data_IF_409512599500
#
_entry.id   IF_409512599500
#
_cell.length_a   1.000
_cell.length_b   1.000
_cell.length_c   1.000
_cell.angle_alpha   90.00
_cell.angle_beta   90.00
_cell.angle_gamma   90.00
#
_symmetry.space_group_name_H-M   'P 1'
#
loop_
_entity.id
_entity.type
_entity.pdbx_description
1 polymer ?
#
# COMPACT_ATOMS: atom_id res chain seq x y z
N UNK A 1 -11.56 -0.91 -19.39
CA UNK A 1 -11.72 -0.71 -18.00
C UNK A 1 -12.33 0.54 -17.87
N UNK A 2 -13.44 0.67 -17.28
CA UNK A 2 -14.15 1.77 -17.10
C UNK A 2 -13.55 2.89 -16.72
N UNK A 3 -12.95 3.86 -16.88
CA UNK A 3 -12.17 5.33 -16.65
C UNK A 3 -12.91 6.06 -15.55
N UNK A 4 -14.59 6.08 -15.30
CA UNK A 4 -15.21 6.59 -14.39
C UNK A 4 -15.52 5.93 -12.96
N UNK A 5 -15.31 4.65 -12.78
CA UNK A 5 -15.02 3.72 -11.78
C UNK A 5 -13.86 3.73 -11.19
N UNK A 6 -12.60 3.95 -11.73
CA UNK A 6 -11.09 4.00 -11.33
C UNK A 6 -11.29 5.22 -10.82
N UNK A 7 -12.14 6.18 -11.41
CA UNK A 7 -11.84 7.45 -10.66
C UNK A 7 -12.47 7.80 -9.27
N UNK A 8 -13.61 7.43 -8.99
CA UNK A 8 -14.48 6.84 -8.03
C UNK A 8 -13.34 6.51 -6.72
N UNK A 9 -13.13 4.84 -7.17
CA UNK A 9 -12.04 3.80 -6.18
C UNK A 9 -10.80 4.53 -5.62
N UNK A 10 -10.73 5.11 -6.88
CA UNK A 10 -8.94 6.20 -6.43
C UNK A 10 -9.00 7.21 -5.40
N UNK A 11 -10.15 7.93 -5.84
CA UNK A 11 -10.54 8.83 -4.95
C UNK A 11 -11.15 8.60 -3.12
N UNK A 12 -11.60 7.61 -3.11
CA UNK A 12 -12.28 6.46 -1.99
C UNK A 12 -11.03 6.34 -1.40
N UNK A 13 -10.06 5.66 -1.99
CA UNK A 13 -8.73 5.10 -1.34
C UNK A 13 -8.03 6.60 -0.74
N UNK A 14 -8.09 7.18 -1.77
CA UNK A 14 -7.51 8.72 -1.28
C UNK A 14 -7.52 9.45 -0.39
N UNK A 15 -9.65 9.61 0.04
CA UNK A 15 -9.70 10.24 1.09
C UNK A 15 -9.75 9.35 2.31
N UNK A 16 -9.52 7.79 2.72
CA UNK A 16 -9.56 6.77 3.67
C UNK A 16 -7.64 6.78 4.30
N UNK A 17 -7.00 7.04 3.15
CA UNK A 17 -5.83 7.49 3.43
C UNK A 17 -5.32 8.76 4.08
N UNK A 18 -5.58 9.48 3.56
CA UNK A 18 -6.12 10.95 4.50
C UNK A 18 -6.19 11.02 5.75
N UNK A 19 -7.54 10.16 5.97
CA UNK A 19 -8.12 10.27 7.06
C UNK A 19 -7.14 9.22 8.12
N UNK A 20 -6.32 9.01 7.56
CA UNK A 20 -5.76 7.48 8.46
C UNK A 20 -3.95 8.14 8.36
N UNK A 21 -4.20 8.95 7.71
CA UNK A 21 -2.87 9.97 8.01
C UNK A 21 -1.48 9.00 7.24
N UNK A 22 -1.86 8.38 5.97
CA UNK A 22 -0.88 6.95 5.88
C UNK A 22 -0.32 7.60 4.15
N UNK A 23 -0.18 9.10 4.33
CA UNK A 23 0.38 9.83 2.90
C UNK A 23 1.56 9.28 2.66
N UNK A 24 2.45 9.34 4.08
CA UNK A 24 3.93 9.01 3.73
C UNK A 24 4.15 7.36 3.33
N UNK A 25 3.26 6.51 3.15
CA UNK A 25 3.61 4.69 2.62
C UNK A 25 3.38 5.25 1.13
N UNK A 26 4.54 4.37 0.53
CA UNK A 26 4.91 4.01 -0.65
C UNK A 26 3.01 2.88 -0.83
N UNK A 27 2.51 3.62 -1.76
CA UNK A 27 1.84 2.82 -2.21
C UNK A 27 1.04 3.48 -4.33
N UNK A 28 0.68 2.76 -4.69
CA UNK A 28 0.36 2.56 -6.57
C UNK A 28 -0.92 2.36 -6.53
N UNK A 29 -1.92 3.13 -7.00
CA UNK A 29 -3.17 3.00 -6.98
C UNK A 29 -3.91 3.17 -8.80
N UNK A 30 -4.26 1.98 -9.47
CA UNK A 30 -4.37 1.47 -10.79
C UNK A 30 -3.56 1.83 -11.83
N UNK A 31 -2.46 1.09 -11.63
CA UNK A 31 -1.30 1.46 -12.38
C UNK A 31 -0.39 0.25 -11.85
N UNK A 32 -0.56 -1.40 -12.29
CA UNK A 32 0.51 -1.81 -12.60
C UNK A 32 1.73 -2.35 -12.83
N UNK A 33 2.00 -1.34 -13.75
CA UNK A 33 3.47 -0.96 -14.52
C UNK A 33 4.78 -0.12 -13.65
N UNK A 34 3.85 0.81 -12.30
CA UNK A 34 5.14 1.86 -11.72
C UNK A 34 5.90 0.96 -11.17
N UNK A 35 7.41 1.25 -11.11
CA UNK A 35 8.04 0.42 -10.34
C UNK A 35 8.85 1.46 -9.23
N UNK A 36 7.88 1.44 -8.68
CA UNK A 36 8.17 2.27 -7.00
C UNK A 36 8.32 0.84 -6.02
N UNK A 37 9.71 1.32 -5.53
CA UNK A 37 10.08 0.00 -4.75
C UNK A 37 9.53 0.16 -3.07
N UNK A 38 9.65 -0.68 -2.61
CA UNK A 38 7.92 -1.23 -1.58
C UNK A 38 7.20 -0.48 -1.57
N UNK A 39 6.52 -0.55 -2.29
CA UNK A 39 4.94 -0.50 -2.70
C UNK A 39 4.19 -1.26 -2.33
N UNK A 40 3.49 -0.88 -2.33
CA UNK A 40 1.97 -1.90 -2.35
C UNK A 40 1.25 -1.41 -3.12
N UNK A 41 0.79 -2.14 -4.32
CA UNK A 41 0.17 -1.67 -5.03
C UNK A 41 -1.55 -2.16 -5.35
N UNK A 42 -2.91 -1.39 -5.46
CA UNK A 42 -4.62 -2.01 -5.69
C UNK A 42 -4.36 -1.01 -7.24
N UNK A 43 -4.88 -2.40 -8.26
CA UNK A 43 -5.30 -2.46 -9.64
C UNK A 43 -5.98 -3.05 -10.39
N UNK A 44 -6.54 -2.95 -11.21
CA UNK A 44 -7.53 -3.57 -11.70
C UNK A 44 -7.36 -4.12 -13.23
N UNK A 45 -7.55 -5.37 -13.53
CA UNK A 45 -6.91 -6.03 -14.72
C UNK A 45 -7.85 -7.10 -14.91
N UNK A 46 -8.65 -7.25 -16.77
CA UNK A 46 -9.63 -8.21 -17.13
C UNK A 46 -10.99 -8.45 -15.72
N UNK A 47 -11.44 -7.50 -15.16
CA UNK A 47 -12.25 -7.53 -14.36
C UNK A 47 -12.39 -7.32 -12.88
N UNK A 48 -11.33 -8.19 -12.50
CA UNK A 48 -10.66 -8.40 -11.45
C UNK A 48 -10.00 -7.27 -10.93
N UNK A 49 -10.04 -7.30 -9.24
CA UNK A 49 -8.55 -6.05 -8.53
C UNK A 49 -7.65 -7.03 -8.16
N UNK A 50 -6.15 -6.81 -8.43
CA UNK A 50 -5.48 -7.66 -7.59
C UNK A 50 -4.64 -6.54 -6.69
N UNK A 51 -4.15 -6.80 -5.56
CA UNK A 51 -3.37 -6.40 -4.54
C UNK A 51 -2.03 -7.30 -4.24
N UNK A 52 -0.95 -6.30 -4.26
CA UNK A 52 0.52 -6.87 -3.63
C UNK A 52 1.76 -5.79 -4.27
N UNK A 53 2.47 -6.46 -3.40
CA UNK A 53 3.72 -5.85 -2.57
C UNK A 53 4.94 -5.82 -3.58
N UNK A 54 5.30 -4.59 -3.62
CA UNK A 54 7.02 -4.86 -3.63
C UNK A 54 8.51 -4.87 -2.89
N UNK A 55 9.63 -5.61 -3.58
CA UNK A 55 10.37 -5.47 -2.68
C UNK A 55 11.20 -3.91 -3.07
N UNK A 56 12.23 -3.94 -2.20
CA UNK A 56 13.70 -2.97 -2.89
C UNK A 56 14.17 -2.45 -4.44
N UNK A 57 13.76 -3.82 -5.51
CA UNK A 57 14.05 -3.53 -6.40
C UNK A 57 12.97 -3.23 -7.29
N UNK A 58 11.57 -3.30 -6.72
CA UNK A 58 10.10 -3.47 -7.24
C UNK A 58 9.64 -4.97 -8.11
N UNK A 59 10.34 -5.90 -7.49
CA UNK A 59 9.53 -7.22 -7.83
C UNK A 59 8.43 -7.40 -7.29
N UNK A 60 7.49 -8.44 -7.50
CA UNK A 60 6.37 -8.69 -7.14
C UNK A 60 7.10 -9.93 -5.98
N UNK A 61 7.45 -9.43 -4.54
CA UNK A 61 6.91 -10.31 -3.13
C UNK A 61 5.63 -11.20 -3.68
N UNK A 62 6.12 -12.96 -3.90
CA UNK A 62 4.83 -13.69 -3.72
C UNK A 62 4.45 -13.77 -5.06
N UNK A 63 2.87 -13.71 -4.52
CA UNK A 63 2.20 -13.73 -5.86
C UNK A 63 0.99 -12.26 -5.75
N UNK A 64 0.81 -11.77 -6.74
CA UNK A 64 -0.42 -10.70 -6.46
C UNK A 64 -1.72 -11.70 -6.16
N UNK A 65 -2.41 -11.05 -5.16
CA UNK A 65 -3.45 -11.20 -4.76
C UNK A 65 -5.16 -11.07 -5.47
N UNK A 66 -6.08 -12.12 -6.16
CA UNK A 66 -6.93 -11.58 -6.78
C UNK A 66 -8.33 -11.68 -6.19
N UNK A 67 -9.19 -10.68 -6.35
CA UNK A 67 -10.81 -9.98 -6.02
C UNK A 67 -11.43 -10.16 -7.04
N UNK A 68 -12.74 -10.36 -6.44
CA UNK A 68 -14.05 -10.48 -7.52
C UNK A 68 -14.65 -8.55 -7.36
N UNK A 69 -14.22 -8.27 -6.22
CA UNK A 69 -14.60 -7.09 -5.99
C UNK A 69 -13.79 -5.53 -5.54
N UNK A 70 -14.15 -4.49 -5.48
CA UNK A 70 -13.18 -3.44 -4.72
C UNK A 70 -12.95 -3.46 -3.39
N UNK A 71 -14.41 -3.68 -2.49
CA UNK A 71 -14.24 -3.56 -1.37
C UNK A 71 -13.70 -4.28 -0.74
N UNK A 72 -13.44 -5.67 -0.99
CA UNK A 72 -12.42 -6.91 -0.62
C UNK A 72 -10.63 -6.65 -0.98
N UNK A 73 -11.10 -6.00 -1.84
CA UNK A 73 -9.51 -5.56 -2.48
C UNK A 73 -8.96 -4.44 -1.52
N UNK A 74 -9.46 -3.31 -1.39
CA UNK A 74 -9.18 -1.97 -0.51
C UNK A 74 -9.02 -2.47 0.76
N UNK A 75 -9.78 -3.67 1.34
CA UNK A 75 -9.78 -4.35 2.41
C UNK A 75 -8.43 -4.54 2.73
N UNK A 76 -8.00 -5.69 1.70
CA UNK A 76 -6.73 -6.12 1.78
C UNK A 76 -5.37 -5.28 1.98
N UNK A 77 -5.96 -4.49 0.92
CA UNK A 77 -4.65 -3.27 0.88
C UNK A 77 -4.50 -1.84 2.00
N UNK A 78 -5.53 -2.27 2.52
CA UNK A 78 -5.18 -1.03 3.91
C UNK A 78 -4.47 -2.14 4.82
N UNK A 79 -5.19 -3.49 5.06
CA UNK A 79 -4.31 -4.24 6.47
C UNK A 79 -2.97 -4.12 5.69
N UNK A 80 -3.09 -4.33 4.80
CA UNK A 80 -1.68 -4.25 4.22
C UNK A 80 -0.16 -3.34 4.58
N UNK A 81 -1.18 -2.24 4.85
CA UNK A 81 -0.42 -0.60 4.76
C UNK A 81 -0.29 -1.02 6.07
N UNK A 82 -0.95 -1.14 7.30
CA UNK A 82 -1.27 -1.30 8.74
C UNK A 82 -0.36 -1.81 9.28
N UNK A 83 -0.04 -3.33 8.26
CA UNK A 83 0.86 -4.40 8.70
C UNK A 83 2.47 -3.45 8.54
N UNK A 84 2.70 -3.24 7.54
CA UNK A 84 4.06 -2.29 7.51
C UNK A 84 4.51 -1.16 8.27
N UNK A 85 3.63 -0.65 9.35
CA UNK A 85 3.47 0.58 9.97
C UNK A 85 4.38 -0.16 11.36
N UNK A 86 3.66 -1.55 11.27
CA UNK A 86 3.08 -1.95 12.76
C UNK A 86 5.00 -3.31 12.39
N UNK A 87 5.42 -3.60 11.13
CA UNK A 87 6.80 -4.44 11.11
C UNK A 87 7.84 -3.32 11.19
N UNK A 88 7.32 -2.01 10.54
CA UNK A 88 8.33 -1.15 10.74
C UNK A 88 8.76 -0.74 12.42
N UNK A 89 7.68 -0.36 12.94
CA UNK A 89 7.98 0.14 14.49
C UNK A 89 8.51 -1.01 14.99
N UNK A 90 8.32 -2.12 15.11
CA UNK A 90 8.76 -3.61 15.48
C UNK A 90 10.63 -3.41 15.56
N UNK A 91 10.66 -2.79 14.01
CA UNK A 91 12.23 -3.54 13.52
C UNK A 91 12.71 -2.51 13.82
N UNK A 92 12.70 -0.88 14.09
CA UNK A 92 13.26 -0.07 14.85
C UNK A 92 13.48 -0.57 16.51
N UNK A 93 12.21 -0.81 17.31
CA UNK A 93 12.60 -1.40 18.56
C UNK A 93 13.76 -2.45 18.64
N UNK A 94 13.98 -3.24 17.51
CA UNK A 94 14.72 -4.62 17.23
C UNK A 94 15.91 -3.82 17.04
N UNK A 95 16.34 -2.60 16.47
CA UNK A 95 17.55 -2.07 16.07
C UNK A 95 17.78 -2.78 14.23
N UNK A 96 16.41 -3.05 13.46
CA UNK A 96 16.84 -3.78 12.32
C UNK A 96 16.46 -2.54 11.45
N UNK A 97 16.60 -2.81 10.38
CA UNK A 97 16.73 -1.72 9.24
C UNK A 97 15.29 -1.54 8.92
N UNK A 98 14.68 -0.36 8.64
CA UNK A 98 13.32 0.09 7.84
C UNK A 98 13.58 0.10 6.12
N UNK A 99 12.18 -0.53 5.35
CA UNK A 99 12.39 -0.31 4.23
C UNK A 99 12.42 0.98 3.67
N UNK A 100 12.20 2.11 4.41
CA UNK A 100 12.19 3.71 3.91
C UNK A 100 11.65 4.34 4.89
N UNK A 101 12.46 5.23 5.50
CA UNK A 101 11.85 6.57 6.14
C UNK A 101 10.35 7.26 6.22
N UNK A 102 9.79 6.50 7.10
CA UNK A 102 8.53 7.59 7.36
C UNK A 102 7.79 7.86 8.92
N UNK A 103 7.39 9.27 9.03
CA UNK A 103 7.05 9.74 9.95
C UNK A 103 6.20 9.23 11.15
N UNK A 104 5.22 7.84 10.36
CA UNK A 104 4.61 6.90 11.14
C UNK A 104 5.27 5.71 12.04
N UNK A 105 7.04 5.65 11.81
CA UNK A 105 7.68 4.81 12.83
C UNK A 105 8.69 5.36 12.77
N UNK A 106 8.97 6.16 12.34
CA UNK A 106 9.81 7.94 12.86
C UNK A 106 10.07 8.17 13.97
N UNK A 107 8.74 8.26 14.81
CA UNK A 107 8.43 9.46 15.74
C UNK A 107 9.29 9.39 16.74
N UNK A 108 10.21 10.46 16.58
CA UNK A 108 10.96 11.17 17.51
C UNK A 108 9.80 11.24 18.64
N UNK A 109 10.32 10.77 19.68
CA UNK A 109 9.35 11.19 20.99
C UNK A 109 10.42 12.69 21.21
N UNK A 110 9.37 13.44 21.01
CA UNK A 110 8.95 14.67 21.54
C UNK A 110 9.61 14.72 23.26
N UNK A 111 10.42 14.59 23.42
CA UNK A 111 10.79 14.91 25.02
C UNK A 111 11.23 16.50 25.20
#
# INVERSE_FOLDING_TARGET
>A
MNEKNILIWKNDIEQEIKKRHFESLHYVLFDETKRLPWAFHLYQKNGKFYVDSRDDRSYIVGHSKEYNNFESAKKDFFEKLELVIESNKLNIQLGLPVEYPSPLWDEKEDH
#
